data_IF_274427969604
#
_entry.id   IF_274427969604
#
_cell.length_a   1.000
_cell.length_b   1.000
_cell.length_c   1.000
_cell.angle_alpha   90.00
_cell.angle_beta   90.00
_cell.angle_gamma   90.00
#
_symmetry.space_group_name_H-M   'P 1'
#
loop_
_entity.id
_entity.type
_entity.pdbx_description
1 polymer ?
#
# COMPACT_ATOMS: atom_id res chain seq x y z
N UNK A 1 9.78 19.87 -6.10
CA UNK A 1 9.90 19.73 -4.77
C UNK A 1 8.75 18.95 -4.51
N UNK A 2 9.34 17.66 -3.39
CA UNK A 2 8.63 16.66 -3.34
C UNK A 2 8.24 16.91 -1.92
N UNK A 3 6.93 17.75 -1.76
CA UNK A 3 5.87 17.95 -0.67
C UNK A 3 5.86 17.01 0.27
N UNK A 4 4.75 15.95 -0.09
CA UNK A 4 4.53 15.00 0.65
C UNK A 4 4.92 13.65 -0.01
N UNK A 5 5.09 12.55 1.23
CA UNK A 5 5.37 11.04 0.99
C UNK A 5 4.36 10.55 1.83
N UNK A 6 3.35 9.68 1.39
CA UNK A 6 2.63 9.26 2.06
C UNK A 6 2.97 7.93 2.51
N UNK A 7 4.46 7.75 2.32
CA UNK A 7 4.63 5.81 2.40
C UNK A 7 4.20 4.96 1.72
N UNK A 8 3.99 3.63 2.26
CA UNK A 8 3.87 2.30 1.17
C UNK A 8 2.52 1.90 1.87
N UNK A 9 1.25 2.37 1.39
CA UNK A 9 -0.03 2.14 1.46
C UNK A 9 -0.82 1.20 0.33
N UNK A 10 -1.29 -0.35 0.38
CA UNK A 10 -2.09 -0.50 -0.81
C UNK A 10 -3.46 0.01 -0.78
N UNK A 11 -3.87 0.33 -2.31
CA UNK A 11 -4.78 0.95 -2.79
C UNK A 11 -5.62 -0.41 -1.69
N UNK A 12 -6.40 -0.79 -1.57
CA UNK A 12 -7.07 -1.98 -0.81
C UNK A 12 -7.10 -1.81 0.40
N UNK A 13 -6.01 -1.28 0.74
CA UNK A 13 -6.04 -1.59 2.25
C UNK A 13 -6.66 0.10 3.05
N UNK A 14 -7.43 0.98 1.77
CA UNK A 14 -7.79 2.26 2.06
C UNK A 14 -9.34 2.22 2.44
N UNK A 15 -9.85 0.64 2.16
CA UNK A 15 -11.30 0.71 2.76
C UNK A 15 -11.70 0.23 4.31
N UNK A 16 -10.66 0.06 4.52
CA UNK A 16 -10.53 0.39 6.31
C UNK A 16 -11.13 1.01 7.11
N UNK A 17 -11.88 0.99 8.46
CA UNK A 17 -12.04 2.00 9.38
C UNK A 17 -10.78 2.79 9.70
N UNK A 18 -10.81 4.24 10.26
CA UNK A 18 -9.63 4.73 10.98
C UNK A 18 -9.93 4.56 12.52
N UNK A 19 -8.53 4.24 13.18
CA UNK A 19 -8.04 4.93 14.62
C UNK A 19 -6.85 5.61 14.97
N UNK A 20 -6.49 6.11 15.12
CA UNK A 20 -5.90 7.11 15.92
C UNK A 20 -4.98 6.60 17.14
N UNK A 21 -3.66 5.89 16.81
CA UNK A 21 -3.10 5.39 17.64
C UNK A 21 -1.78 6.17 18.02
N UNK A 22 -1.10 6.26 19.18
CA UNK A 22 0.05 7.28 19.66
C UNK A 22 0.92 6.15 19.39
N UNK A 23 2.07 6.60 18.08
CA UNK A 23 3.31 6.12 17.78
C UNK A 23 4.25 5.59 19.01
N UNK A 24 3.89 6.26 20.09
CA UNK A 24 4.60 5.06 21.23
C UNK A 24 3.81 3.79 21.76
N UNK A 25 2.84 2.99 20.96
CA UNK A 25 2.53 1.89 21.22
C UNK A 25 3.82 1.23 20.40
N UNK A 26 4.00 1.41 19.30
CA UNK A 26 4.95 0.98 18.25
C UNK A 26 5.91 1.32 18.82
N UNK A 27 6.67 1.28 20.21
CA UNK A 27 7.97 1.42 20.87
C UNK A 27 9.08 0.16 20.68
N UNK A 28 8.40 -1.10 20.21
CA UNK A 28 9.17 -2.31 20.18
C UNK A 28 10.00 -1.94 19.07
N UNK A 29 9.83 -0.92 17.74
CA UNK A 29 10.42 -0.61 16.70
C UNK A 29 11.59 -0.06 17.13
N UNK A 30 12.79 0.10 16.69
CA UNK A 30 14.23 0.97 17.26
C UNK A 30 13.62 2.36 15.88
N UNK A 31 13.23 2.30 15.29
CA UNK A 31 13.14 2.79 13.90
C UNK A 31 11.86 4.28 14.09
N UNK A 32 12.20 5.23 14.13
CA UNK A 32 10.71 5.98 14.71
C UNK A 32 10.01 6.62 13.21
N UNK A 33 10.98 6.11 12.25
CA UNK A 33 10.24 5.73 10.83
C UNK A 33 8.79 4.77 10.71
N UNK A 34 9.15 3.41 11.12
CA UNK A 34 8.51 2.56 11.00
C UNK A 34 7.45 2.63 12.47
N UNK A 35 7.94 2.79 13.29
CA UNK A 35 6.60 3.84 14.46
C UNK A 35 5.54 4.43 13.76
N UNK A 36 5.89 5.23 12.83
CA UNK A 36 5.08 6.05 12.20
C UNK A 36 4.41 5.59 11.12
N UNK A 37 4.90 5.14 10.25
CA UNK A 37 4.30 4.19 9.44
C UNK A 37 3.09 2.98 9.75
N UNK A 38 3.69 2.33 10.57
CA UNK A 38 2.63 1.21 11.34
C UNK A 38 1.69 2.19 12.05
N UNK A 39 1.42 3.28 12.78
CA UNK A 39 0.50 4.49 12.98
C UNK A 39 -0.48 4.88 11.94
N UNK A 40 0.43 4.95 11.05
CA UNK A 40 -0.58 6.01 9.74
C UNK A 40 -1.32 4.86 9.26
N UNK A 41 -1.41 3.27 8.94
CA UNK A 41 -2.41 2.09 8.67
C UNK A 41 -3.20 2.44 9.05
N UNK A 42 -3.11 2.51 10.58
CA UNK A 42 -4.37 2.85 11.39
C UNK A 42 -5.13 4.13 11.26
N UNK A 43 -4.05 5.14 10.72
CA UNK A 43 -5.46 5.85 10.81
C UNK A 43 -5.91 6.78 9.54
N UNK A 44 -5.32 5.69 8.36
CA UNK A 44 -6.51 5.61 6.92
C UNK A 44 -6.63 7.04 6.64
N UNK A 45 -6.06 8.04 6.62
CA UNK A 45 -6.46 9.24 6.04
C UNK A 45 -5.42 9.76 4.94
N UNK A 46 -4.63 8.44 4.59
CA UNK A 46 -4.02 8.61 3.26
C UNK A 46 -4.32 9.66 1.76
N UNK A 47 -5.78 9.23 1.83
CA UNK A 47 -6.61 10.26 0.68
C UNK A 47 -6.46 11.36 1.14
N UNK A 48 -6.92 11.87 2.07
CA UNK A 48 -6.80 13.25 3.18
C UNK A 48 -5.48 13.98 3.01
N UNK A 49 -4.66 13.84 3.26
CA UNK A 49 -3.15 13.77 3.45
C UNK A 49 -2.61 14.24 1.74
N UNK A 50 -2.97 13.23 0.73
CA UNK A 50 -2.77 13.65 -0.81
C UNK A 50 -3.99 14.96 -0.98
N UNK A 51 -5.06 15.26 -0.59
CA UNK A 51 -5.75 16.03 -1.12
C UNK A 51 -5.65 17.81 -0.50
N UNK A 52 -4.87 17.18 0.79
CA UNK A 52 -4.56 18.82 1.57
C UNK A 52 -3.07 19.00 0.74
N UNK A 53 -2.46 17.98 0.84
CA UNK A 53 -0.66 18.52 0.26
C UNK A 53 -0.93 19.41 -1.35
N UNK A 54 -1.85 19.58 -2.21
CA UNK A 54 -1.90 20.54 -3.09
C UNK A 54 -1.21 20.28 -4.28
N UNK A 55 -0.33 19.43 -4.34
CA UNK A 55 0.80 19.23 -5.25
C UNK A 55 0.40 19.31 -6.68
N UNK A 56 1.43 19.46 -7.31
CA UNK A 56 1.15 20.07 -8.90
C UNK A 56 1.03 18.88 -9.55
N UNK A 57 1.17 17.23 -8.70
CA UNK A 57 1.59 16.10 -9.11
C UNK A 57 1.39 15.53 -8.45
N UNK A 58 0.06 14.26 -8.45
CA UNK A 58 0.09 12.60 -7.94
C UNK A 58 0.95 12.14 -8.87
N UNK A 59 1.85 11.52 -7.58
CA UNK A 59 2.97 10.19 -8.37
C UNK A 59 2.46 9.25 -7.75
N UNK A 60 1.79 8.07 -7.86
CA UNK A 60 0.94 6.52 -7.63
C UNK A 60 1.85 5.34 -8.26
N UNK A 61 2.08 4.29 -7.48
CA UNK A 61 2.64 3.48 -7.49
C UNK A 61 2.07 1.84 -7.13
N UNK A 62 1.14 1.45 -7.28
CA UNK A 62 0.70 -0.03 -7.20
C UNK A 62 1.54 -0.96 -6.88
N UNK A 63 2.35 -1.26 -6.88
CA UNK A 63 3.55 -2.12 -6.49
C UNK A 63 3.65 -3.11 -4.89
N UNK A 64 2.67 -2.14 -4.09
CA UNK A 64 2.35 -2.46 -2.40
C UNK A 64 1.27 -3.62 -2.35
N UNK A 65 0.27 -3.46 -3.52
CA UNK A 65 -1.03 -5.07 -3.74
C UNK A 65 -0.45 -6.21 -3.70
N UNK A 66 0.86 -6.09 -4.37
CA UNK A 66 1.50 -7.75 -3.92
C UNK A 66 1.64 -8.51 -2.78
N UNK A 67 1.50 -7.45 -1.50
CA UNK A 67 1.55 -7.68 0.14
C UNK A 67 0.74 -8.23 0.97
N UNK A 68 1.01 -9.26 1.62
CA UNK A 68 0.17 -9.73 2.04
C UNK A 68 -0.75 -8.87 3.46
N UNK A 69 -1.71 -8.99 3.73
CA UNK A 69 -2.30 -7.79 4.67
C UNK A 69 -2.77 -9.01 6.17
N UNK A 70 -3.22 -8.42 7.19
CA UNK A 70 -4.34 -8.33 7.99
C UNK A 70 -5.27 -7.43 8.52
N UNK A 71 -6.44 -7.96 8.62
CA UNK A 71 -7.62 -7.52 8.52
C UNK A 71 -7.93 -7.66 10.61
N UNK A 72 -8.10 -6.55 11.22
CA UNK A 72 -8.82 -6.85 12.20
C UNK A 72 -10.09 -6.19 12.69
N UNK A 73 -11.04 -7.10 13.26
CA UNK A 73 -12.23 -7.16 13.27
C UNK A 73 -12.52 -6.64 14.53
N UNK A 74 -13.64 -5.56 14.76
CA UNK A 74 -13.49 -5.04 16.47
C UNK A 74 -14.97 -4.47 16.29
N UNK A 75 -15.62 -4.56 16.99
CA UNK A 75 -17.04 -4.06 16.84
C UNK A 75 -17.89 -3.70 15.53
N UNK A 76 -17.69 -4.25 14.99
CA UNK A 76 -18.34 -3.82 13.59
C UNK A 76 -17.18 -3.29 12.93
N UNK A 77 -15.96 -2.93 13.27
CA UNK A 77 -15.46 -2.29 12.25
C UNK A 77 -14.08 -2.89 12.08
N UNK A 78 -13.13 -2.16 10.53
CA UNK A 78 -12.75 -3.45 10.00
C UNK A 78 -11.26 -2.93 9.77
N UNK A 79 -10.28 -2.47 10.41
CA UNK A 79 -8.61 -2.07 10.44
C UNK A 79 -7.58 -3.05 9.49
N UNK A 80 -7.67 -2.42 8.12
CA UNK A 80 -6.84 -2.98 7.63
C UNK A 80 -5.16 -2.72 7.66
N UNK A 81 -4.25 -3.58 7.59
CA UNK A 81 -2.77 -3.42 8.43
C UNK A 81 -1.55 -4.09 6.84
N UNK A 82 -0.73 -3.89 6.63
CA UNK A 82 -0.22 -4.19 5.78
C UNK A 82 1.21 -4.72 6.34
N UNK A 83 1.12 -6.18 6.00
CA UNK A 83 2.22 -6.85 6.64
C UNK A 83 3.58 -6.67 6.65
N UNK A 84 4.10 -6.26 6.04
CA UNK A 84 5.48 -5.25 5.38
C UNK A 84 5.89 -4.81 6.72
N UNK A 85 5.19 -3.91 7.28
CA UNK A 85 5.32 -2.99 8.69
C UNK A 85 5.20 -3.57 10.33
N UNK A 86 4.32 -5.21 10.12
CA UNK A 86 4.42 -5.71 10.98
C UNK A 86 5.68 -6.63 11.22
N UNK A 87 6.10 -7.47 10.06
CA UNK A 87 6.86 -8.81 10.24
C UNK A 87 8.29 -8.73 9.35
N UNK A 88 8.92 -7.11 9.16
CA UNK A 88 9.64 -6.91 8.34
C UNK A 88 11.13 -7.08 9.01
N UNK A 89 11.17 -6.57 10.37
CA UNK A 89 12.27 -6.48 10.90
C UNK A 89 12.51 -7.18 12.13
N UNK A 90 12.66 -8.51 12.14
CA UNK A 90 12.25 -9.37 13.67
C UNK A 90 10.87 -9.88 13.66
N UNK A 91 10.01 -9.84 12.88
CA UNK A 91 8.87 -10.60 13.59
C UNK A 91 7.94 -9.63 14.76
N UNK A 92 7.78 -8.42 14.48
CA UNK A 92 7.28 -7.56 15.73
C UNK A 92 5.90 -8.43 15.76
N UNK A 93 4.88 -9.09 14.99
CA UNK A 93 3.58 -9.52 15.00
C UNK A 93 2.82 -10.16 16.44
N UNK A 94 3.82 -10.54 17.01
CA UNK A 94 3.58 -10.95 18.50
C UNK A 94 3.26 -9.51 19.16
N UNK A 95 4.16 -8.70 19.51
CA UNK A 95 4.18 -7.54 20.04
C UNK A 95 2.83 -6.48 19.61
N UNK A 96 2.79 -6.64 18.37
CA UNK A 96 2.08 -5.55 17.51
C UNK A 96 0.68 -6.45 18.20
N UNK A 97 0.09 -7.17 18.28
CA UNK A 97 -0.94 -8.65 18.58
C UNK A 97 -1.16 -8.10 19.62
N UNK A 98 -0.33 -8.46 20.75
CA UNK A 98 -0.63 -8.18 22.33
C UNK A 98 -1.02 -6.47 22.37
N UNK A 99 -0.88 -5.55 21.79
CA UNK A 99 -0.72 -4.17 22.04
C UNK A 99 -1.99 -3.90 21.65
N UNK A 100 -2.75 -4.67 20.40
CA UNK A 100 -3.36 -4.43 19.82
C UNK A 100 -4.92 -5.08 20.26
N UNK A 101 -4.86 -6.06 20.44
CA UNK A 101 -5.70 -7.64 20.81
C UNK A 101 -5.60 -8.11 22.18
N UNK A 102 -4.38 -7.72 22.63
CA UNK A 102 -4.17 -8.26 24.32
C UNK A 102 -5.07 -7.90 24.95
N UNK A 103 -5.84 -8.56 26.32
CA UNK A 103 -6.48 -8.32 27.25
C UNK A 103 -6.42 -6.61 27.58
N UNK A 104 -5.51 -6.14 27.73
CA UNK A 104 -4.86 -4.75 28.26
C UNK A 104 -5.04 -4.08 26.83
N UNK A 105 -5.14 -4.37 25.58
CA UNK A 105 -5.18 -3.98 24.22
C UNK A 105 -5.68 -3.00 23.77
N UNK A 106 -5.91 -2.00 22.92
CA UNK A 106 -6.39 -1.06 22.44
C UNK A 106 -8.06 -1.76 21.82
N UNK A 107 -7.83 -2.66 21.18
CA UNK A 107 -8.79 -3.41 20.33
C UNK A 107 -8.82 -4.73 21.48
N UNK A 108 -9.54 -5.35 22.58
CA UNK A 108 -9.34 -6.37 23.20
C UNK A 108 -10.20 -7.33 22.78
N UNK A 109 -9.66 -8.27 22.29
CA UNK A 109 -10.34 -9.68 21.61
C UNK A 109 -11.09 -9.43 20.54
N UNK A 110 -10.62 -8.08 19.42
CA UNK A 110 -10.71 -8.19 18.22
C UNK A 110 -10.01 -9.46 17.11
N UNK A 111 -11.03 -9.94 16.27
CA UNK A 111 -10.45 -11.06 15.58
C UNK A 111 -9.28 -10.78 14.32
N UNK A 112 -8.36 -11.18 14.32
CA UNK A 112 -7.38 -11.02 13.40
C UNK A 112 -7.47 -12.01 12.37
N UNK A 113 -7.87 -11.75 11.06
CA UNK A 113 -7.88 -12.88 9.75
C UNK A 113 -6.19 -11.89 8.74
N UNK A 114 -5.70 -12.76 8.40
CA UNK A 114 -4.66 -12.81 7.34
C UNK A 114 -5.27 -12.54 6.08
N UNK A 115 -4.52 -12.24 5.34
CA UNK A 115 -5.19 -12.04 3.80
C UNK A 115 -3.68 -12.27 3.48
N UNK A 116 -3.44 -13.25 2.41
CA UNK A 116 -2.31 -13.83 2.05
C UNK A 116 -1.58 -13.15 0.58
N UNK A 117 -1.00 -12.91 0.42
CA UNK A 117 0.08 -12.02 -0.83
C UNK A 117 -0.97 -12.24 -1.78
N UNK A 118 -1.26 -11.69 -2.94
CA UNK A 118 -2.01 -11.42 -4.22
C UNK A 118 -3.43 -12.34 -4.20
N UNK A 119 -3.47 -12.34 -2.83
CA UNK A 119 -5.55 -12.97 -3.15
C UNK A 119 -6.54 -12.28 -2.52
N UNK A 120 -6.14 -10.94 -2.72
CA UNK A 120 -7.37 -9.86 -2.50
C UNK A 120 -8.57 -10.24 -3.55
N UNK A 121 -9.46 -10.44 -3.88
CA UNK A 121 -10.26 -10.22 -4.85
C UNK A 121 -10.29 -9.35 -6.13
N UNK A 122 -10.03 -9.64 -6.69
CA UNK A 122 -10.51 -8.66 -8.15
C UNK A 122 -11.79 -7.82 -7.97
N UNK A 123 -12.91 -8.31 -7.47
CA UNK A 123 -14.07 -7.75 -7.15
C UNK A 123 -13.98 -6.36 -6.13
N UNK A 124 -12.81 -7.01 -5.03
CA UNK A 124 -13.05 -6.03 -3.91
C UNK A 124 -11.94 -4.70 -4.52
N UNK A 125 -10.78 -5.20 -5.40
CA UNK A 125 -9.70 -4.26 -5.42
C UNK A 125 -10.57 -3.22 -6.40
N UNK A 126 -11.27 -3.85 -8.10
CA UNK A 126 -12.09 -2.92 -8.28
C UNK A 126 -12.92 -1.82 -7.50
N UNK A 127 -13.83 -2.26 -6.52
CA UNK A 127 -14.64 -1.49 -5.58
C UNK A 127 -13.67 -0.45 -5.02
N UNK A 128 -12.41 -0.74 -4.00
CA UNK A 128 -11.42 0.06 -3.57
C UNK A 128 -10.89 0.88 -4.86
N UNK A 129 -10.58 0.69 -5.86
CA UNK A 129 -10.01 1.82 -6.58
C UNK A 129 -11.01 2.49 -7.26
N UNK A 130 -12.22 1.89 -7.80
CA UNK A 130 -13.45 3.02 -7.65
C UNK A 130 -13.34 4.24 -6.91
N UNK A 131 -13.42 3.51 -5.50
CA UNK A 131 -14.14 5.00 -4.56
C UNK A 131 -12.56 5.67 -4.26
N UNK A 132 -11.56 5.34 -4.26
CA UNK A 132 -9.94 5.54 -4.37
C UNK A 132 -9.92 6.89 -5.60
N UNK A 133 -10.14 6.25 -6.92
CA UNK A 133 -10.11 7.48 -8.03
C UNK A 133 -11.40 8.39 -7.80
N UNK A 134 -12.30 7.99 -7.48
CA UNK A 134 -13.60 8.97 -7.32
C UNK A 134 -13.33 9.82 -5.96
N UNK A 135 -12.57 9.73 -4.92
CA UNK A 135 -11.88 10.59 -3.96
C UNK A 135 -10.90 11.76 -4.46
N UNK A 136 -9.47 10.93 -5.31
CA UNK A 136 -8.94 11.60 -5.50
C UNK A 136 -8.94 12.66 -6.92
N UNK A 137 -10.00 12.48 -7.67
CA UNK A 137 -9.96 13.30 -8.68
C UNK A 137 -10.88 14.68 -8.52
N UNK A 138 -10.40 15.42 -9.23
CA UNK A 138 -10.54 16.88 -9.06
C UNK A 138 -12.76 16.80 -10.03
N UNK A 139 -13.61 17.17 -9.01
CA UNK A 139 -15.07 17.80 -9.45
C UNK A 139 -15.42 18.66 -8.84
N UNK A 140 -16.50 18.84 -8.84
CA UNK A 140 -17.51 19.91 -8.32
C UNK A 140 -17.37 19.61 -6.93
N UNK A 141 -17.99 18.48 -6.33
CA UNK A 141 -17.80 17.58 -5.01
C UNK A 141 -16.14 17.79 -4.34
N UNK A 142 -15.00 17.78 -5.14
CA UNK A 142 -13.86 18.03 -4.57
C UNK A 142 -12.66 18.67 -5.75
N UNK A 143 -12.74 19.97 -5.43
CA UNK A 143 -12.39 21.15 -5.46
C UNK A 143 -11.11 21.08 -5.80
N UNK A 144 -10.27 20.22 -4.75
CA UNK A 144 -8.87 20.28 -4.39
C UNK A 144 -8.30 18.50 -5.22
N UNK A 145 -9.20 17.99 -5.84
CA UNK A 145 -8.70 16.80 -6.18
C UNK A 145 -7.98 16.97 -7.53
N UNK A 146 -7.14 16.24 -7.81
CA UNK A 146 -6.41 16.18 -8.95
C UNK A 146 -6.83 15.81 -10.40
N UNK A 147 -6.81 16.68 -11.46
CA UNK A 147 -7.02 16.68 -13.17
C UNK A 147 -6.44 14.86 -13.36
N UNK A 148 -6.90 14.24 -14.26
CA UNK A 148 -6.43 13.28 -14.46
C UNK A 148 -4.66 13.63 -14.97
N UNK A 149 -4.64 14.27 -16.01
CA UNK A 149 -3.21 15.06 -16.72
C UNK A 149 -1.97 15.41 -15.38
N UNK A 150 -2.70 15.15 -13.93
CA UNK A 150 -1.58 15.57 -13.29
C UNK A 150 -1.51 14.56 -12.55
N UNK A 151 -1.94 13.29 -12.95
CA UNK A 151 -1.70 11.57 -11.90
C UNK A 151 -0.68 11.39 -13.28
N UNK A 152 0.42 10.70 -12.54
CA UNK A 152 1.58 9.96 -12.92
C UNK A 152 1.48 8.40 -12.28
N UNK A 153 1.64 7.48 -13.33
CA UNK A 153 1.63 5.96 -12.52
C UNK A 153 3.05 5.55 -12.87
N UNK A 154 4.08 5.34 -12.02
CA UNK A 154 4.98 4.34 -12.38
C UNK A 154 4.07 3.07 -12.38
N UNK A 155 4.38 2.54 -13.46
CA UNK A 155 4.21 0.70 -13.86
C UNK A 155 5.41 -0.08 -12.72
N UNK A 156 5.45 -0.58 -11.88
CA UNK A 156 6.54 -0.72 -11.31
C UNK A 156 6.16 -2.20 -11.08
N UNK A 157 6.53 -3.15 -11.66
CA UNK A 157 6.63 -4.91 -11.80
C UNK A 157 8.30 -5.14 -11.28
N UNK A 158 8.12 -6.53 -10.45
CA UNK A 158 9.47 -6.96 -9.96
C UNK A 158 10.28 -7.49 -11.43
N UNK A 159 11.44 -7.18 -11.07
CA UNK A 159 12.44 -7.06 -12.37
C UNK A 159 12.37 -8.96 -12.56
N UNK A 160 12.84 -9.17 -13.77
CA UNK A 160 12.88 -10.75 -13.92
C UNK A 160 14.46 -11.53 -13.10
N UNK A 161 15.36 -10.38 -13.02
CA UNK A 161 16.76 -10.50 -12.39
C UNK A 161 17.65 -9.45 -12.03
N UNK A 162 18.57 -9.61 -11.71
CA UNK A 162 19.86 -8.62 -11.86
C UNK A 162 20.69 -8.66 -12.48
N UNK A 163 21.66 -7.70 -13.03
CA UNK A 163 22.69 -8.26 -14.04
C UNK A 163 24.10 -7.77 -12.63
N UNK A 164 24.63 -8.81 -12.45
CA UNK A 164 25.61 -9.10 -11.86
C UNK A 164 26.71 -7.98 -12.11
N UNK A 165 27.91 -7.40 -11.51
CA UNK A 165 28.69 -6.84 -12.26
C UNK A 165 29.71 -7.35 -13.19
N UNK A 166 29.66 -8.42 -13.52
CA UNK A 166 30.10 -8.86 -14.89
C UNK A 166 29.26 -8.69 -16.11
N UNK A 167 27.87 -8.37 -15.82
CA UNK A 167 27.26 -8.43 -17.00
C UNK A 167 25.97 -9.41 -17.45
N UNK A 168 26.31 -10.83 -16.14
CA UNK A 168 25.62 -11.88 -16.79
C UNK A 168 24.11 -11.40 -15.62
N UNK A 169 23.00 -12.17 -16.43
CA UNK A 169 21.92 -11.79 -15.59
C UNK A 169 22.09 -12.58 -14.53
N UNK A 170 21.30 -12.34 -13.28
CA UNK A 170 21.20 -13.62 -12.63
C UNK A 170 19.70 -13.38 -11.55
N UNK A 171 19.07 -14.38 -11.73
CA UNK A 171 17.66 -14.75 -11.05
C UNK A 171 17.50 -14.52 -10.12
N UNK A 172 16.28 -14.19 -10.00
CA UNK A 172 16.43 -14.04 -8.59
C UNK A 172 15.86 -15.23 -7.97
N UNK A 173 15.79 -15.48 -6.66
CA UNK A 173 15.18 -16.51 -5.89
C UNK A 173 13.86 -16.83 -6.35
N UNK A 174 13.34 -18.42 -6.53
CA UNK A 174 12.30 -18.62 -7.13
C UNK A 174 10.96 -18.26 -5.93
N UNK A 175 11.23 -18.15 -4.94
CA UNK A 175 11.16 -17.67 -3.31
C UNK A 175 9.82 -16.52 -3.88
N UNK A 176 10.81 -15.44 -5.02
CA UNK A 176 10.14 -14.61 -4.81
C UNK A 176 9.02 -13.93 -5.95
N UNK A 177 8.79 -15.34 -6.29
CA UNK A 177 7.11 -15.15 -7.19
C UNK A 177 7.21 -14.24 -8.16
N UNK A 178 8.42 -14.13 -9.08
CA UNK A 178 8.42 -12.56 -9.66
C UNK A 178 7.00 -12.77 -11.12
N UNK A 179 6.83 -13.65 -11.68
CA UNK A 179 5.84 -14.09 -12.48
C UNK A 179 4.50 -13.75 -12.02
N UNK A 180 4.13 -14.69 -11.17
CA UNK A 180 2.95 -14.70 -10.56
C UNK A 180 2.64 -13.49 -9.80
N UNK A 181 3.21 -12.35 -9.21
CA UNK A 181 3.30 -11.46 -9.06
C UNK A 181 2.96 -9.89 -9.61
N UNK A 182 4.35 -10.13 -10.60
CA UNK A 182 3.36 -9.39 -12.23
C UNK A 182 2.45 -10.11 -12.76
N UNK A 183 1.95 -11.12 -12.86
CA UNK A 183 0.87 -11.54 -13.06
C UNK A 183 -0.73 -11.26 -12.61
N UNK A 184 -0.60 -10.76 -10.98
CA UNK A 184 -1.25 -10.61 -10.15
C UNK A 184 -1.69 -8.83 -10.50
N UNK A 185 -0.48 -7.73 -10.31
CA UNK A 185 -0.21 -6.23 -10.08
C UNK A 185 -0.77 -6.14 -12.11
N UNK A 186 -0.97 -7.02 -13.00
CA UNK A 186 -0.80 -6.14 -14.31
C UNK A 186 -2.29 -5.71 -14.12
N UNK A 187 -3.97 -6.63 -14.30
CA UNK A 187 -4.58 -6.48 -13.91
C UNK A 187 -5.35 -5.30 -13.07
N UNK A 188 -4.42 -5.10 -12.07
CA UNK A 188 -4.76 -3.43 -11.29
C UNK A 188 -4.10 -2.14 -12.16
N UNK A 189 -2.99 -2.55 -12.61
CA UNK A 189 -3.07 -1.18 -13.35
C UNK A 189 -3.73 -0.63 -14.78
N UNK A 190 -4.26 -2.04 -15.16
CA UNK A 190 -4.87 -1.95 -16.52
C UNK A 190 -6.34 -1.48 -15.61
N UNK A 191 -6.84 -1.94 -14.94
CA UNK A 191 -7.79 -1.35 -13.98
C UNK A 191 -7.57 0.13 -13.99
N UNK A 192 -6.89 0.78 -13.11
CA UNK A 192 -6.38 2.12 -13.30
C UNK A 192 -6.52 2.87 -14.47
N UNK A 193 -5.91 2.01 -15.45
CA UNK A 193 -5.79 3.19 -16.84
C UNK A 193 -7.03 3.35 -17.32
N UNK A 194 -8.14 2.44 -17.37
CA UNK A 194 -9.43 2.24 -17.56
C UNK A 194 -10.37 3.43 -16.99
N UNK A 195 -9.95 4.11 -15.16
CA UNK A 195 -10.86 4.42 -14.03
C UNK A 195 -10.24 5.91 -14.75
N UNK A 196 -8.81 6.24 -15.37
CA UNK A 196 -8.09 7.46 -15.43
C UNK A 196 -7.40 7.55 -16.77
N UNK A 197 -7.71 7.44 -17.92
CA UNK A 197 -7.68 6.98 -19.23
C UNK A 197 -6.62 8.40 -19.80
N UNK A 198 -6.32 9.13 -19.34
CA UNK A 198 -5.55 10.26 -19.87
C UNK A 198 -4.59 10.75 -18.56
N UNK A 199 -4.31 9.77 -17.61
CA UNK A 199 -3.05 10.06 -16.99
C UNK A 199 -1.80 9.11 -17.19
N UNK A 200 -0.70 10.49 -16.73
CA UNK A 200 0.56 9.42 -17.15
C UNK A 200 1.23 8.41 -16.68
N UNK A 201 1.59 7.66 -18.11
CA UNK A 201 2.41 6.42 -17.41
C UNK A 201 3.46 6.53 -17.61
N UNK A 202 4.11 6.26 -16.51
CA UNK A 202 6.20 5.45 -16.64
C UNK A 202 5.88 4.13 -16.87
N UNK A 203 6.64 3.73 -17.53
CA UNK A 203 6.98 2.31 -17.70
C UNK A 203 8.58 2.10 -17.80
N UNK A 204 8.78 1.09 -16.94
CA UNK A 204 10.21 0.65 -17.13
C UNK A 204 10.31 -0.28 -18.49
N UNK A 205 11.54 -0.92 -18.73
CA UNK A 205 11.76 -1.96 -19.55
C UNK A 205 12.21 -2.89 -18.60
N UNK A 206 11.37 -4.28 -19.19
CA UNK A 206 11.74 -5.55 -18.50
C UNK A 206 12.63 -6.23 -17.52
N UNK A 207 13.79 -5.39 -17.87
CA UNK A 207 15.08 -5.47 -17.33
C UNK A 207 15.37 -4.00 -17.01
N UNK A 208 14.85 -3.55 -15.76
CA UNK A 208 15.16 -2.54 -14.98
C UNK A 208 16.49 -2.94 -14.04
N UNK A 209 17.42 -2.41 -13.77
CA UNK A 209 19.03 -2.76 -12.86
C UNK A 209 18.59 -2.81 -11.43
N UNK A 210 18.28 -3.57 -11.13
CA UNK A 210 18.47 -3.83 -9.27
C UNK A 210 19.45 -3.28 -8.72
N UNK A 211 19.16 -2.32 -8.11
CA UNK A 211 20.38 -1.23 -7.23
C UNK A 211 20.66 -2.41 -5.92
#
# INVERSE_FOLDING_TARGET
EICVRLGRNPVSTLQGDAIQLPESMFSFSTSGFNQRMIAKQFQNDCVEQLLNAQADYLILDFSEERLPQYVLSYEGKHYHIMDFWINQEGNWFPQVKEALVGPNGLLPNALISAIPARTVPMETIRETYHSFVQAILKSDSNPNGYAPEQIIVIESYLAKGILNPHGKLQKFHPKWHVEETNAFLKPIYELFYQLVPTCHIIRFPDFTFGN
#
